data_IF_244621709140
#
_entry.id   IF_244621709140
#
_cell.length_a   1.000
_cell.length_b   1.000
_cell.length_c   1.000
_cell.angle_alpha   90.00
_cell.angle_beta   90.00
_cell.angle_gamma   90.00
#
_symmetry.space_group_name_H-M   'P 1'
#
loop_
_entity.id
_entity.type
_entity.pdbx_description
1 polymer ?
#
# COMPACT_ATOMS: atom_id res chain seq x y z
N UNK A 1 -51.58 32.61 11.75
CA UNK A 1 -52.24 32.73 10.94
C UNK A 1 -51.92 31.83 9.55
N UNK A 2 -53.31 31.11 9.30
CA UNK A 2 -53.43 29.99 8.20
C UNK A 2 -52.93 28.90 9.29
N UNK A 3 -53.97 27.54 9.08
CA UNK A 3 -54.92 27.39 8.74
C UNK A 3 -54.97 25.58 8.78
N UNK A 4 -55.67 25.10 10.06
CA UNK A 4 -55.83 23.70 9.81
C UNK A 4 -56.15 22.82 9.18
N UNK A 5 -55.98 22.34 7.88
CA UNK A 5 -57.79 21.38 7.61
C UNK A 5 -57.27 19.58 7.38
N UNK A 6 -58.23 19.45 8.33
CA UNK A 6 -57.57 17.61 7.96
C UNK A 6 -59.09 17.66 7.46
N UNK A 7 -59.18 16.67 6.34
CA UNK A 7 -60.34 15.92 5.91
C UNK A 7 -60.18 14.51 5.69
N UNK A 8 -60.25 13.67 6.79
CA UNK A 8 -61.78 12.96 6.64
C UNK A 8 -62.13 11.99 5.17
N UNK A 9 -62.42 10.68 5.52
CA UNK A 9 -62.76 9.62 4.66
C UNK A 9 -63.98 9.65 4.48
N UNK A 10 -64.37 9.83 3.51
CA UNK A 10 -65.63 9.09 3.37
C UNK A 10 -66.18 7.83 1.89
N UNK A 11 -66.71 7.04 2.07
CA UNK A 11 -67.28 5.82 1.74
C UNK A 11 -68.38 5.84 0.42
N UNK A 12 -68.71 4.33 0.12
CA UNK A 12 -68.73 4.51 -1.52
C UNK A 12 -70.04 4.53 -2.23
N UNK A 13 -70.11 4.14 -3.43
CA UNK A 13 -70.92 4.18 -4.75
C UNK A 13 -70.56 3.65 -5.43
N UNK A 14 -71.50 3.00 -5.93
CA UNK A 14 -71.21 1.57 -7.09
C UNK A 14 -71.41 1.53 -8.37
N UNK A 15 -71.02 0.51 -9.02
CA UNK A 15 -71.30 -0.09 -9.93
C UNK A 15 -72.04 0.75 -10.86
N UNK A 16 -70.82 0.28 -12.33
CA UNK A 16 -71.19 0.46 -13.91
C UNK A 16 -70.16 0.72 -14.39
N UNK A 17 -69.62 0.53 -15.75
CA UNK A 17 -69.98 -1.50 -16.69
C UNK A 17 -68.71 -1.44 -16.96
N UNK A 18 -69.00 -2.89 -17.38
CA UNK A 18 -68.10 -3.92 -18.35
C UNK A 18 -67.26 -3.11 -19.31
N UNK A 19 -66.42 -3.57 -19.72
CA UNK A 19 -65.56 -3.59 -21.30
C UNK A 19 -64.48 -4.02 -21.26
N UNK A 20 -63.95 -5.62 -21.99
CA UNK A 20 -62.50 -6.10 -22.01
C UNK A 20 -62.94 -6.29 -23.13
N UNK A 21 -62.04 -6.29 -23.67
CA UNK A 21 -60.47 -6.21 -23.75
C UNK A 21 -60.19 -5.53 -25.37
N UNK A 22 -59.63 -4.74 -25.71
CA UNK A 22 -58.88 -3.99 -26.66
C UNK A 22 -57.27 -4.39 -27.22
N UNK A 23 -56.59 -4.45 -28.05
CA UNK A 23 -55.35 -5.19 -28.16
C UNK A 23 -54.53 -4.20 -28.28
N UNK A 24 -53.37 -4.88 -27.75
CA UNK A 24 -51.95 -4.55 -27.23
C UNK A 24 -51.96 -2.95 -28.03
N UNK A 25 -51.51 -1.85 -27.27
CA UNK A 25 -50.40 -0.51 -27.53
C UNK A 25 -49.45 -1.20 -26.41
N UNK A 26 -48.61 -1.96 -26.62
CA UNK A 26 -47.75 -2.05 -26.55
C UNK A 26 -46.62 -0.87 -27.04
N UNK A 27 -46.92 0.70 -26.40
CA UNK A 27 -45.38 1.28 -26.48
C UNK A 27 -44.23 0.86 -26.11
N UNK A 28 -43.06 0.92 -26.96
CA UNK A 28 -42.16 -0.08 -26.75
C UNK A 28 -41.36 0.98 -25.60
N UNK A 29 -40.73 0.65 -24.68
CA UNK A 29 -39.91 1.19 -23.48
C UNK A 29 -39.16 2.18 -24.38
N UNK A 30 -39.50 3.41 -24.13
CA UNK A 30 -38.41 4.51 -24.72
C UNK A 30 -37.43 4.16 -23.66
N UNK A 31 -36.71 3.95 -25.06
CA UNK A 31 -34.98 3.84 -24.36
C UNK A 31 -34.46 4.87 -24.15
N UNK A 32 -34.59 4.78 -21.91
CA UNK A 32 -34.15 5.80 -21.72
C UNK A 32 -32.86 6.43 -22.50
N UNK A 33 -32.19 7.40 -22.84
CA UNK A 33 -31.07 7.76 -23.00
C UNK A 33 -30.31 7.20 -21.50
N UNK A 34 -28.84 7.08 -22.11
CA UNK A 34 -27.55 6.40 -20.79
C UNK A 34 -28.03 7.53 -19.67
N UNK A 35 -28.47 7.08 -18.96
CA UNK A 35 -28.89 7.90 -17.51
C UNK A 35 -27.78 8.72 -16.54
N UNK A 36 -27.66 9.92 -17.22
CA UNK A 36 -26.13 10.33 -15.98
C UNK A 36 -25.82 9.60 -14.84
N UNK A 37 -24.37 9.50 -15.07
CA UNK A 37 -23.70 8.99 -13.87
C UNK A 37 -23.84 10.12 -12.45
N UNK A 38 -24.57 9.50 -11.83
CA UNK A 38 -24.89 9.68 -10.55
C UNK A 38 -24.13 9.36 -9.09
N UNK A 39 -23.50 10.70 -8.41
CA UNK A 39 -23.00 10.11 -7.32
C UNK A 39 -23.63 8.88 -5.98
N UNK A 40 -25.01 9.83 -5.66
CA UNK A 40 -26.28 8.76 -5.26
C UNK A 40 -26.30 7.26 -5.62
N UNK A 41 -25.99 7.26 -6.64
CA UNK A 41 -26.18 5.74 -7.19
C UNK A 41 -24.61 4.43 -6.48
N UNK A 42 -23.76 5.28 -6.10
CA UNK A 42 -22.21 5.09 -5.51
C UNK A 42 -22.24 4.61 -4.28
N UNK A 43 -23.14 5.61 -3.10
CA UNK A 43 -23.36 5.80 -1.72
C UNK A 43 -24.49 5.01 -1.03
N UNK A 44 -24.43 3.46 -1.16
CA UNK A 44 -25.85 3.07 -0.86
C UNK A 44 -25.74 2.49 1.01
N UNK A 45 -24.52 2.92 1.57
CA UNK A 45 -24.59 2.35 2.71
C UNK A 45 -23.38 3.15 3.57
N UNK A 46 -22.71 2.69 4.88
CA UNK A 46 -22.07 3.40 5.62
C UNK A 46 -21.10 3.75 5.85
N UNK A 47 -20.41 4.65 6.10
CA UNK A 47 -19.07 5.38 6.19
C UNK A 47 -17.29 4.46 5.43
N UNK A 48 -17.89 3.30 5.77
CA UNK A 48 -16.84 2.10 5.40
C UNK A 48 -16.49 2.01 4.07
N UNK A 49 -18.11 1.91 3.39
CA UNK A 49 -18.87 2.30 2.24
C UNK A 49 -18.39 3.15 0.94
N UNK A 50 -18.15 4.00 1.91
CA UNK A 50 -18.21 5.50 1.13
C UNK A 50 -16.86 5.65 0.21
N UNK A 51 -15.72 4.87 0.66
CA UNK A 51 -14.68 5.00 0.28
C UNK A 51 -14.73 4.29 -1.35
N UNK A 52 -15.10 3.38 -1.17
CA UNK A 52 -14.85 2.46 -2.20
C UNK A 52 -16.12 2.78 -3.14
N UNK A 53 -17.45 3.69 -2.64
CA UNK A 53 -18.38 4.02 -3.31
C UNK A 53 -18.09 5.23 -4.11
N UNK A 54 -16.71 5.92 -3.42
CA UNK A 54 -16.03 7.34 -3.83
C UNK A 54 -14.89 6.85 -5.55
N UNK A 55 -14.22 6.00 -4.83
CA UNK A 55 -13.67 5.66 -5.66
C UNK A 55 -14.04 4.46 -6.84
N UNK A 56 -15.44 3.88 -6.78
CA UNK A 56 -15.89 3.40 -7.90
C UNK A 56 -16.57 4.45 -9.14
N UNK A 57 -16.98 5.47 -8.39
CA UNK A 57 -17.66 6.70 -9.06
C UNK A 57 -16.31 7.22 -9.82
N UNK A 58 -15.21 7.71 -8.68
CA UNK A 58 -14.00 8.17 -9.93
C UNK A 58 -13.69 7.45 -10.73
N UNK A 59 -13.46 5.76 -10.75
CA UNK A 59 -13.42 4.98 -11.81
C UNK A 59 -14.35 4.86 -12.80
N UNK A 60 -16.04 5.06 -12.77
CA UNK A 60 -16.59 5.41 -13.53
C UNK A 60 -16.38 6.57 -14.32
N UNK A 61 -16.21 7.53 -13.81
CA UNK A 61 -15.93 8.72 -14.18
C UNK A 61 -14.91 9.04 -15.20
N UNK A 62 -13.92 8.19 -14.67
CA UNK A 62 -12.70 8.09 -15.28
C UNK A 62 -13.13 7.27 -16.80
N UNK A 63 -13.38 6.33 -16.67
CA UNK A 63 -13.63 5.53 -17.88
C UNK A 63 -14.67 5.98 -18.66
N UNK A 64 -15.73 6.83 -18.54
CA UNK A 64 -16.84 7.32 -18.47
C UNK A 64 -18.19 6.13 -18.86
N UNK A 65 -17.99 5.67 -17.75
CA UNK A 65 -19.14 4.39 -17.88
C UNK A 65 -20.03 4.40 -17.70
N UNK A 66 -21.40 3.45 -18.39
CA UNK A 66 -22.89 3.71 -17.95
C UNK A 66 -23.26 3.38 -16.93
N UNK A 67 -24.34 4.67 -16.29
CA UNK A 67 -24.78 4.32 -15.14
C UNK A 67 -25.60 2.90 -14.92
N UNK A 68 -25.28 1.49 -15.63
CA UNK A 68 -25.94 0.60 -15.69
C UNK A 68 -25.28 -0.38 -13.92
N UNK A 69 -26.29 -0.92 -13.13
CA UNK A 69 -26.61 -1.68 -11.66
C UNK A 69 -25.33 -2.35 -12.11
N UNK A 70 -25.17 -3.72 -13.20
CA UNK A 70 -23.81 -4.20 -13.46
C UNK A 70 -22.35 -3.79 -13.66
N UNK A 71 -22.76 -2.92 -13.94
CA UNK A 71 -21.23 -1.69 -14.01
C UNK A 71 -20.65 -0.86 -13.01
N UNK A 72 -21.58 -0.48 -12.43
CA UNK A 72 -21.54 -0.06 -11.06
C UNK A 72 -21.22 -1.07 -9.81
N UNK A 73 -22.08 -2.29 -9.82
CA UNK A 73 -21.37 -3.68 -9.30
C UNK A 73 -19.58 -4.10 -9.57
N UNK A 74 -19.65 -3.68 -10.67
CA UNK A 74 -18.22 -4.36 -11.38
C UNK A 74 -17.06 -3.24 -10.57
N UNK A 75 -17.17 -1.98 -10.97
CA UNK A 75 -16.58 -0.61 -10.81
C UNK A 75 -16.19 -0.50 -9.44
N UNK A 76 -17.37 -1.18 -8.72
CA UNK A 76 -17.38 -1.02 -6.89
C UNK A 76 -16.41 -2.38 -6.16
N UNK A 77 -16.26 -3.47 -7.06
CA UNK A 77 -15.14 -4.80 -6.77
C UNK A 77 -13.84 -4.27 -7.20
N UNK A 78 -13.76 -3.22 -8.46
CA UNK A 78 -12.47 -3.07 -8.81
C UNK A 78 -11.69 -1.90 -7.69
N UNK A 79 -12.83 -1.18 -7.61
CA UNK A 79 -12.38 -0.04 -6.32
C UNK A 79 -11.61 -0.64 -5.46
N UNK A 80 -12.34 -1.85 -4.40
CA UNK A 80 -12.44 -2.36 -3.96
C UNK A 80 -10.87 -3.15 -4.16
N UNK A 81 -10.39 -3.95 -4.94
CA UNK A 81 -9.33 -4.18 -5.17
C UNK A 81 -7.95 -3.41 -5.41
N UNK A 82 -8.09 -1.97 -5.79
CA UNK A 82 -7.37 -1.05 -5.66
C UNK A 82 -7.16 -0.61 -4.43
N UNK A 83 -7.93 -0.44 -4.03
CA UNK A 83 -8.02 0.06 -2.24
C UNK A 83 -7.20 -0.78 -1.78
N UNK A 84 -7.15 -2.25 -1.84
CA UNK A 84 -6.63 -3.31 -1.05
C UNK A 84 -5.61 -3.49 -1.72
N UNK A 85 -4.79 -2.90 -2.89
CA UNK A 85 -3.43 -3.10 -2.96
C UNK A 85 -2.99 -1.93 -2.33
N UNK A 86 -3.37 -0.82 -3.04
CA UNK A 86 -2.89 0.60 -2.09
C UNK A 86 -2.58 0.39 -1.00
N UNK A 87 -3.46 -0.36 -0.33
CA UNK A 87 -3.55 -0.54 1.33
C UNK A 87 -1.91 -1.35 1.59
N UNK A 88 -1.98 -2.51 0.95
CA UNK A 88 -1.02 -3.73 1.17
C UNK A 88 0.86 -2.41 0.69
N UNK A 89 0.67 -2.02 -0.12
CA UNK A 89 1.48 -1.38 -0.63
C UNK A 89 1.99 0.11 0.13
N UNK A 90 1.13 0.62 1.20
CA UNK A 90 1.25 1.83 1.80
C UNK A 90 1.90 0.96 2.96
N UNK A 91 1.24 -0.24 3.31
CA UNK A 91 1.56 -0.81 4.76
C UNK A 91 3.17 -1.35 4.99
N UNK A 92 3.40 -1.53 3.41
CA UNK A 92 4.42 -2.43 3.17
C UNK A 92 5.80 -1.46 3.04
N UNK A 93 5.89 -0.46 2.57
CA UNK A 93 6.68 0.96 2.50
C UNK A 93 6.72 1.44 3.78
N UNK A 94 5.91 1.33 4.66
CA UNK A 94 6.04 1.74 5.75
C UNK A 94 6.84 0.58 6.81
N UNK A 95 6.63 -0.65 6.53
CA UNK A 95 7.58 -1.21 7.35
C UNK A 95 8.73 -1.63 6.77
N UNK A 96 8.69 -1.21 5.89
CA UNK A 96 10.36 -1.34 5.48
C UNK A 96 11.30 -0.24 5.87
N UNK A 97 10.43 1.17 5.73
CA UNK A 97 10.96 2.68 6.21
C UNK A 97 11.59 2.51 8.05
N UNK A 98 10.64 1.40 8.49
CA UNK A 98 10.23 1.31 10.20
C UNK A 98 11.80 0.69 10.07
N UNK A 99 11.74 -0.53 9.85
CA UNK A 99 13.14 -1.75 10.05
C UNK A 99 14.03 -0.98 9.06
N UNK A 100 14.36 0.32 8.17
CA UNK A 100 15.57 0.77 7.96
C UNK A 100 16.19 1.80 9.16
N UNK A 101 14.95 2.67 9.76
CA UNK A 101 14.84 3.69 11.02
C UNK A 101 15.61 2.53 12.00
N UNK A 102 14.79 1.66 12.03
CA UNK A 102 15.88 0.40 13.04
C UNK A 102 17.05 0.10 12.97
N UNK A 103 17.35 -0.25 11.58
CA UNK A 103 19.00 -0.69 11.50
C UNK A 103 19.47 0.53 11.71
N UNK A 104 19.42 1.74 11.47
CA UNK A 104 20.23 2.78 11.15
C UNK A 104 20.15 3.34 13.17
N UNK A 105 18.95 3.10 13.81
CA UNK A 105 19.31 3.37 15.47
C UNK A 105 20.40 2.80 16.03
N UNK A 106 20.32 1.43 15.75
CA UNK A 106 21.11 0.14 16.13
C UNK A 106 22.32 0.66 15.67
N UNK A 107 22.67 0.91 14.23
CA UNK A 107 23.96 1.02 13.70
C UNK A 107 24.54 2.26 14.39
N UNK A 108 23.83 3.61 15.07
CA UNK A 108 24.05 4.71 15.39
C UNK A 108 24.79 4.43 17.06
N UNK A 109 24.07 3.50 17.68
CA UNK A 109 24.47 2.80 18.94
C UNK A 109 25.64 1.67 19.10
N UNK A 110 26.20 1.54 17.80
CA UNK A 110 27.54 0.61 17.81
C UNK A 110 28.82 1.75 17.91
N UNK A 111 29.61 1.25 18.76
CA UNK A 111 30.73 2.26 18.72
C UNK A 111 31.49 2.05 17.38
N UNK A 112 31.53 3.21 17.19
CA UNK A 112 32.43 3.33 15.56
C UNK A 112 33.45 2.40 15.73
N UNK A 113 33.30 1.75 14.23
CA UNK A 113 34.70 0.88 14.33
C UNK A 113 36.41 1.81 14.11
N UNK A 114 37.15 0.71 14.79
CA UNK A 114 38.67 1.95 14.43
C UNK A 114 38.45 1.86 13.23
N UNK A 115 38.94 3.75 12.83
CA UNK A 115 39.04 4.07 11.55
C UNK A 115 40.06 3.47 10.78
N UNK A 116 39.98 3.43 9.52
CA UNK A 116 41.03 2.59 8.40
C UNK A 116 42.55 3.00 8.74
N UNK A 117 42.54 4.63 9.02
CA UNK A 117 43.58 5.10 9.10
C UNK A 117 44.53 4.78 10.42
N UNK A 118 43.33 4.03 11.76
CA UNK A 118 44.31 3.10 12.78
C UNK A 118 44.54 1.43 12.56
N UNK A 119 44.04 1.32 11.77
CA UNK A 119 44.49 -0.33 11.23
C UNK A 119 45.33 -0.16 10.30
N UNK A 120 45.64 0.66 9.65
CA UNK A 120 46.57 1.22 8.47
C UNK A 120 48.01 1.25 9.49
N UNK A 121 47.72 1.76 10.54
CA UNK A 121 49.09 2.75 11.44
C UNK A 121 49.57 1.70 11.96
N UNK A 122 48.74 0.86 12.55
CA UNK A 122 48.67 -0.59 13.35
C UNK A 122 49.30 -1.64 12.31
N UNK A 123 48.90 -2.06 11.31
CA UNK A 123 49.80 -2.82 10.46
C UNK A 123 51.00 -2.42 9.81
N UNK A 124 51.74 -0.86 10.03
CA UNK A 124 52.54 -0.28 9.48
C UNK A 124 53.40 -0.24 10.84
N UNK A 125 53.08 -0.08 11.94
CA UNK A 125 53.93 -0.57 13.54
C UNK A 125 54.45 -1.76 12.99
N UNK A 126 53.52 -2.96 12.84
CA UNK A 126 53.67 -4.39 13.09
C UNK A 126 54.62 -4.73 11.97
N UNK A 127 54.71 -4.05 10.80
CA UNK A 127 55.60 -4.27 9.90
C UNK A 127 56.70 -3.93 10.04
N UNK A 128 56.99 -2.49 10.99
CA UNK A 128 57.89 -1.77 11.17
C UNK A 128 58.98 -3.07 11.85
N UNK A 129 58.16 -3.10 13.01
CA UNK A 129 59.12 -3.95 14.74
C UNK A 129 59.30 -5.38 13.95
N UNK A 130 58.74 -6.03 12.94
CA UNK A 130 59.32 -7.31 11.78
C UNK A 130 60.21 -7.10 11.16
N UNK A 131 60.25 -5.85 10.17
CA UNK A 131 61.47 -5.86 9.56
C UNK A 131 62.56 -5.74 10.46
N UNK A 132 62.48 -4.64 11.45
CA UNK A 132 63.65 -4.04 12.68
C UNK A 132 63.95 -5.81 13.45
N UNK A 133 62.90 -6.47 13.63
CA UNK A 133 63.48 -7.62 14.31
C UNK A 133 64.14 -8.71 13.17
N UNK A 134 63.82 -9.18 12.04
CA UNK A 134 64.60 -9.60 10.68
C UNK A 134 65.93 -8.77 10.54
N UNK A 135 65.88 -7.75 10.44
CA UNK A 135 67.68 -6.52 10.29
C UNK A 135 68.13 -7.24 11.49
N UNK A 136 67.95 -6.66 12.66
CA UNK A 136 68.54 -7.21 13.95
C UNK A 136 69.46 -9.12 13.76
N UNK A 137 68.71 -9.70 13.40
CA UNK A 137 69.22 -10.99 13.99
C UNK A 137 69.87 -11.51 12.64
N UNK A 138 69.89 -11.04 11.32
CA UNK A 138 70.70 -11.19 9.86
C UNK A 138 71.82 -10.42 10.00
N UNK A 139 71.93 -9.32 11.53
CA UNK A 139 73.67 -8.72 11.90
C UNK A 139 74.02 -9.55 13.03
N UNK A 140 73.29 -10.56 13.31
CA UNK A 140 73.55 -11.53 14.46
C UNK A 140 73.49 -13.06 14.43
N UNK A 141 74.03 -13.54 12.92
CA UNK A 141 73.71 -14.78 12.58
C UNK A 141 74.33 -15.79 13.53
N UNK A 142 75.35 -15.50 14.60
CA UNK A 142 75.76 -16.35 15.49
C UNK A 142 74.27 -16.40 16.34
N UNK A 143 73.32 -15.74 16.64
CA UNK A 143 72.65 -16.24 17.47
C UNK A 143 71.36 -17.32 17.20
N UNK A 144 71.53 -17.90 15.44
CA UNK A 144 70.91 -18.35 14.54
C UNK A 144 71.21 -19.62 14.68
N UNK A 145 72.75 -19.78 14.56
CA UNK A 145 73.47 -20.85 14.78
C UNK A 145 73.03 -21.64 15.80
N UNK A 146 72.41 -20.85 16.89
CA UNK A 146 72.54 -21.24 18.19
C UNK A 146 71.02 -21.79 18.68
N UNK A 147 69.85 -21.21 17.35
CA UNK A 147 68.68 -21.51 17.91
C UNK A 147 68.07 -22.73 16.85
N UNK A 148 69.15 -22.89 15.43
CA UNK A 148 68.93 -23.96 14.36
C UNK A 148 69.73 -24.96 15.18
N UNK A 149 70.50 -24.97 15.88
CA UNK A 149 71.19 -26.17 16.32
C UNK A 149 70.59 -26.74 17.78
N UNK A 150 69.61 -26.10 18.42
CA UNK A 150 68.42 -26.37 19.56
C UNK A 150 67.17 -27.27 19.00
N UNK A 151 66.95 -26.71 17.99
CA UNK A 151 65.83 -27.29 16.98
C UNK A 151 66.51 -28.74 16.35
N UNK A 152 67.41 -29.09 15.97
CA UNK A 152 68.17 -29.89 15.56
C UNK A 152 68.31 -31.06 16.19
N UNK A 153 68.24 -31.53 17.54
CA UNK A 153 68.09 -32.03 18.59
C UNK A 153 67.14 -32.55 19.31
#
# INVERSE_FOLDING_TARGET
MASIETLRPGAPGPASQVAAPAPADQSPPVSAGPEPLRLDHFLADPAADRLTGLVAFALAAERQADAAPETIARLRRDAEVALTDHAFRTLHNNVERLQQEAVLARLGHLPRPPGLLRLVSANLVALALAAAGAGWLALHPQTLAGITGLLAG
#
